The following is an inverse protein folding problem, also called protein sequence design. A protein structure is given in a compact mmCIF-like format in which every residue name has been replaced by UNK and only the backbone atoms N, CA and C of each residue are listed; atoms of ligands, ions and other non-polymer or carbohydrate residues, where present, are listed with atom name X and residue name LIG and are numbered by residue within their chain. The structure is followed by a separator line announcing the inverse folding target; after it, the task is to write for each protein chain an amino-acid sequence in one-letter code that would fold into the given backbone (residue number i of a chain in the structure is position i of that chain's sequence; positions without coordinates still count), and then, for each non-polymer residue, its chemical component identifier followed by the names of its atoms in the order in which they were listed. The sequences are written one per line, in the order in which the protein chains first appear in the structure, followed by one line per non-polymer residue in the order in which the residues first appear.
data_IF_869960566590
#
_entry.id   IF_869960566590
#
_cell.length_a   1.000
_cell.length_b   1.000
_cell.length_c   1.000
_cell.angle_alpha   90.00
_cell.angle_beta   90.00
_cell.angle_gamma   90.00
#
_symmetry.space_group_name_H-M   'P 1'
#
loop_
_entity.id
_entity.type
_entity.pdbx_description
1 polymer ?
#
# COMPACT_ATOMS: atom_id res chain seq x y z
N UNK A 1 5.90 -15.78 29.18
CA UNK A 1 5.63 -15.43 27.89
C UNK A 1 6.00 -16.37 26.79
N UNK A 2 5.23 -16.63 25.96
CA UNK A 2 5.53 -17.49 25.07
C UNK A 2 6.93 -17.05 23.92
N UNK A 3 7.75 -17.95 23.88
CA UNK A 3 8.94 -17.71 22.61
C UNK A 3 8.64 -16.66 21.50
N UNK A 4 7.36 -16.94 20.85
CA UNK A 4 7.03 -16.41 19.62
C UNK A 4 6.85 -15.02 19.94
N UNK A 5 6.32 -14.06 21.09
CA UNK A 5 6.28 -12.56 21.55
C UNK A 5 7.80 -12.34 21.28
N UNK A 6 9.00 -12.78 21.82
CA UNK A 6 10.49 -12.10 21.96
C UNK A 6 10.74 -12.01 20.09
N UNK A 7 10.82 -13.37 19.18
CA UNK A 7 11.08 -13.02 18.10
C UNK A 7 10.25 -11.92 17.57
N UNK A 8 8.94 -11.94 17.63
CA UNK A 8 8.38 -10.64 16.90
C UNK A 8 9.28 -9.25 17.40
N UNK A 9 8.97 -9.06 18.74
CA UNK A 9 9.84 -7.64 18.74
C UNK A 9 11.58 -7.58 18.44
N UNK A 10 12.24 -8.81 17.76
CA UNK A 10 13.24 -8.55 17.48
C UNK A 10 12.95 -8.02 15.66
N UNK A 11 11.98 -8.51 15.30
CA UNK A 11 11.37 -8.19 13.86
C UNK A 11 10.90 -6.62 13.16
N UNK A 12 10.28 -6.01 14.86
CA UNK A 12 9.95 -4.61 14.73
C UNK A 12 10.62 -4.01 13.96
N UNK A 13 11.63 -3.63 13.98
CA UNK A 13 12.40 -2.77 13.49
C UNK A 13 12.73 -2.80 12.25
N UNK A 14 12.53 -4.14 11.49
CA UNK A 14 12.69 -4.18 10.42
C UNK A 14 11.32 -4.05 9.68
N UNK A 15 10.25 -3.96 10.19
CA UNK A 15 8.50 -3.30 9.69
C UNK A 15 8.97 -2.05 9.70
N UNK A 16 9.56 -1.41 10.78
CA UNK A 16 9.58 -0.05 10.80
C UNK A 16 10.30 0.44 9.90
N UNK A 17 11.40 0.05 9.99
CA UNK A 17 12.86 0.55 8.40
C UNK A 17 11.67 0.39 7.48
N UNK A 18 11.12 -1.09 7.14
CA UNK A 18 10.65 -1.17 5.41
C UNK A 18 9.65 -0.09 5.51
N UNK A 19 8.62 0.00 6.48
CA UNK A 19 7.68 1.49 6.46
C UNK A 19 8.03 2.72 6.18
N UNK A 20 9.15 3.04 6.59
CA UNK A 20 9.94 4.08 6.60
C UNK A 20 10.45 4.45 4.99
N UNK A 21 11.07 3.58 4.80
CA UNK A 21 11.50 3.17 3.53
C UNK A 21 10.44 3.67 2.28
N UNK A 22 9.30 2.76 2.11
CA UNK A 22 8.12 3.20 1.72
C UNK A 22 7.66 4.05 1.45
N UNK A 23 7.48 4.82 2.81
CA UNK A 23 7.11 6.50 2.95
C UNK A 23 7.99 7.17 2.25
N UNK A 24 9.69 7.34 2.37
CA UNK A 24 9.99 7.86 1.71
C UNK A 24 10.14 7.61 0.41
N UNK A 25 9.95 6.84 -0.39
CA UNK A 25 9.95 6.78 -1.95
C UNK A 25 8.19 7.29 -2.30
N UNK A 26 7.33 7.35 -1.66
CA UNK A 26 5.67 7.67 -1.57
C UNK A 26 6.13 9.43 -1.86
N UNK A 27 7.00 9.91 -1.21
CA UNK A 27 6.82 11.13 -1.07
C UNK A 27 7.84 11.78 -2.12
N UNK A 28 9.05 11.28 -2.55
CA UNK A 28 9.95 11.17 -3.68
C UNK A 28 8.63 10.72 -4.89
N UNK A 29 8.10 10.00 -5.12
CA UNK A 29 6.96 9.97 -6.23
C UNK A 29 6.09 10.88 -6.25
N UNK A 30 5.21 11.59 -5.49
CA UNK A 30 4.53 12.54 -5.24
C UNK A 30 5.85 13.95 -5.91
N UNK A 31 6.48 14.24 -5.46
CA UNK A 31 7.58 15.00 -5.98
C UNK A 31 8.10 15.26 -7.48
N UNK A 32 7.98 13.87 -7.60
CA UNK A 32 8.53 13.52 -9.14
C UNK A 32 6.88 14.14 -9.86
N UNK A 33 5.91 13.56 -9.68
CA UNK A 33 4.73 13.63 -10.29
C UNK A 33 3.96 15.37 -10.30
N UNK A 34 4.26 16.12 -9.12
CA UNK A 34 3.64 17.06 -8.92
C UNK A 34 5.01 17.98 -10.46
N UNK A 35 6.20 17.65 -10.05
CA UNK A 35 7.28 18.48 -10.88
C UNK A 35 6.62 18.09 -12.29
N UNK A 36 6.66 16.74 -13.39
CA UNK A 36 5.86 16.58 -14.42
C UNK A 36 5.12 16.97 -15.19
N UNK A 37 3.72 16.84 -14.11
CA UNK A 37 2.22 17.63 -14.01
C UNK A 37 2.26 19.27 -14.66
N UNK A 38 3.31 19.73 -13.58
CA UNK A 38 3.98 21.19 -13.82
C UNK A 38 4.23 21.68 -14.94
N UNK A 39 5.57 20.73 -15.47
CA UNK A 39 5.72 20.83 -16.58
C UNK A 39 4.85 20.63 -17.62
N UNK A 40 4.14 19.53 -17.99
CA UNK A 40 3.29 19.42 -18.77
C UNK A 40 1.75 20.22 -19.38
N UNK A 41 1.83 21.02 -17.84
CA UNK A 41 0.83 21.49 -17.41
C UNK A 41 1.14 23.28 -18.67
N UNK A 42 2.40 23.44 -17.97
CA UNK A 42 3.09 24.37 -18.22
C UNK A 42 3.32 24.22 -20.07
N UNK A 43 3.66 23.72 -20.76
CA UNK A 43 3.90 22.99 -22.30
C UNK A 43 2.65 23.21 -22.71
N UNK A 44 1.17 23.26 -22.32
CA UNK A 44 0.18 23.32 -22.98
C UNK A 44 0.00 24.93 -22.65
N UNK A 45 0.38 25.62 -22.34
CA UNK A 45 -0.59 27.07 -21.48
C UNK A 45 0.48 28.14 -22.50
N UNK A 46 1.91 27.69 -22.22
CA UNK A 46 3.09 28.97 -22.63
C UNK A 46 3.17 28.21 -24.25
N UNK A 47 3.15 29.14 -25.41
CA UNK A 47 3.55 29.13 -26.59
C UNK A 47 5.34 28.60 -26.86
N UNK A 48 6.29 28.92 -26.01
CA UNK A 48 7.21 28.96 -26.29
C UNK A 48 7.85 27.50 -25.62
N UNK A 49 7.23 27.12 -24.88
CA UNK A 49 7.57 25.43 -24.39
C UNK A 49 6.55 24.25 -24.90
N UNK A 50 7.16 23.50 -25.29
CA UNK A 50 6.62 22.25 -25.74
C UNK A 50 6.46 21.21 -25.26
N UNK A 51 5.44 20.96 -24.44
CA UNK A 51 4.27 19.68 -23.66
C UNK A 51 5.03 18.32 -24.17
N UNK A 52 6.12 17.70 -23.13
CA UNK A 52 6.54 16.76 -23.98
C UNK A 52 5.20 15.72 -23.70
N UNK A 53 5.15 14.68 -24.99
CA UNK A 53 4.03 13.93 -25.34
C UNK A 53 4.05 12.67 -24.02
N UNK A 54 5.41 12.50 -23.95
CA UNK A 54 5.30 11.17 -22.73
C UNK A 54 5.13 11.57 -21.43
N UNK A 55 4.43 13.11 -20.81
CA UNK A 55 4.40 13.73 -19.80
C UNK A 55 3.23 12.97 -19.14
N UNK A 56 1.96 12.44 -19.64
CA UNK A 56 0.85 12.21 -19.60
C UNK A 56 0.67 11.10 -19.04
N UNK A 57 1.43 10.13 -19.50
CA UNK A 57 1.36 8.46 -19.28
C UNK A 57 2.10 8.49 -18.23
N UNK A 58 3.39 9.15 -18.22
CA UNK A 58 4.39 9.00 -16.76
C UNK A 58 3.55 9.50 -15.54
N UNK A 59 2.92 10.81 -15.21
CA UNK A 59 1.99 11.06 -14.02
C UNK A 59 0.75 10.01 -13.63
N UNK A 60 0.33 9.72 -14.97
CA UNK A 60 -0.91 8.23 -14.72
C UNK A 60 0.20 6.96 -14.57
N UNK A 61 1.35 6.74 -14.15
CA UNK A 61 2.05 5.65 -14.05
C UNK A 61 2.31 5.89 -12.39
N UNK A 62 3.21 7.03 -12.08
CA UNK A 62 3.52 7.75 -11.03
C UNK A 62 2.12 7.82 -10.20
N UNK A 63 1.32 8.12 -10.27
CA UNK A 63 -0.18 7.81 -9.57
C UNK A 63 -0.31 7.06 -9.42
N UNK A 64 -0.57 5.53 -9.97
CA UNK A 64 -0.56 4.35 -9.45
C UNK A 64 0.64 3.77 -8.67
N UNK A 65 1.49 4.07 -8.99
CA UNK A 65 2.82 3.28 -7.76
C UNK A 65 2.09 4.59 -6.56
N UNK A 66 2.07 5.90 -6.53
CA UNK A 66 1.33 6.54 -4.87
C UNK A 66 0.16 5.66 -4.45
N UNK A 67 -0.81 5.51 -5.48
CA UNK A 67 -2.10 4.87 -5.17
C UNK A 67 -1.78 3.79 -3.96
N UNK A 68 -0.70 2.60 -5.03
CA UNK A 68 -1.10 1.10 -4.63
C UNK A 68 -0.06 1.40 -3.15
N UNK A 69 1.35 1.90 -3.43
CA UNK A 69 2.03 1.92 -2.22
C UNK A 69 1.68 2.77 -0.77
N UNK A 70 0.94 4.05 -1.23
CA UNK A 70 0.25 4.64 -0.11
C UNK A 70 -0.99 3.71 0.69
N UNK A 71 -1.49 3.09 -0.31
CA UNK A 71 -2.95 1.97 0.49
C UNK A 71 -2.43 1.12 1.35
N UNK A 72 -1.10 0.44 1.03
CA UNK A 72 -0.17 -0.67 2.12
C UNK A 72 0.25 -0.39 3.36
N UNK A 73 1.08 1.14 3.26
CA UNK A 73 1.11 2.32 4.15
C UNK A 73 0.04 2.34 5.51
N UNK A 74 -1.24 2.75 4.36
CA UNK A 74 -2.36 2.97 5.53
C UNK A 74 -2.71 1.99 5.94
N UNK A 75 -2.50 0.59 5.53
CA UNK A 75 -2.93 -0.74 6.56
C UNK A 75 -2.10 -1.27 7.92
N UNK A 76 -1.03 -0.63 7.76
CA UNK A 76 -0.27 -0.87 8.97
C UNK A 76 -0.48 0.46 10.09
N UNK A 77 -1.26 1.55 9.65
CA UNK A 77 -1.73 2.66 10.40
C UNK A 77 -2.98 2.11 10.82
N UNK A 78 -3.61 1.29 10.50
CA UNK A 78 -5.16 0.99 10.58
C UNK A 78 -5.97 2.09 10.11
N UNK A 79 -5.44 3.19 9.50
CA UNK A 79 -6.55 4.14 9.38
C UNK A 79 -7.79 4.10 8.04
N UNK A 80 -7.20 2.53 7.42
CA UNK A 80 -7.91 2.45 6.13
C UNK A 80 -9.52 2.02 6.57
N UNK A 81 -9.30 1.49 7.27
CA UNK A 81 -11.15 0.73 7.91
C UNK A 81 -12.34 1.09 8.78
N UNK A 82 -11.49 1.90 10.40
CA UNK A 82 -12.27 2.02 10.76
C UNK A 82 -12.82 3.30 10.58
N UNK A 83 -14.40 3.49 11.08
CA UNK A 83 -14.59 4.65 11.27
C UNK A 83 -15.17 4.96 13.08
N UNK A 84 -14.10 5.32 13.31
CA UNK A 84 -14.31 5.30 14.99
C UNK A 84 -15.38 6.07 15.77
N UNK A 85 -16.07 7.11 14.73
CA UNK A 85 -17.32 7.81 14.99
C UNK A 85 -18.67 6.58 15.89
N UNK A 86 -18.59 5.19 15.47
CA UNK A 86 -19.53 4.21 15.86
C UNK A 86 -19.35 3.40 16.58
N UNK A 87 -17.67 3.44 17.35
CA UNK A 87 -16.75 2.80 18.05
C UNK A 87 -17.67 2.89 19.75
N UNK A 88 -18.63 3.89 20.01
CA UNK A 88 -18.82 4.26 21.38
C UNK A 88 -20.22 4.12 21.15
N UNK A 89 -21.14 3.03 20.20
CA UNK A 89 -22.28 2.88 20.60
C UNK A 89 -22.49 1.23 20.00
N UNK A 90 -21.24 0.83 19.65
CA UNK A 90 -21.44 -0.85 19.52
C UNK A 90 -20.73 -1.46 20.78
N UNK A 91 -21.28 -3.08 20.84
CA UNK A 91 -20.95 -3.68 22.24
C UNK A 91 -19.60 -4.06 21.30
N UNK A 92 -18.51 -4.01 22.32
CA UNK A 92 -16.82 -4.85 21.75
C UNK A 92 -17.06 -6.11 21.31
N UNK A 93 -17.96 -7.23 21.62
CA UNK A 93 -18.20 -8.00 20.64
C UNK A 93 -17.81 -8.12 19.18
N UNK A 94 -19.03 -7.21 19.15
CA UNK A 94 -19.47 -6.77 17.46
C UNK A 94 -18.30 -6.31 16.92
N UNK A 95 -17.36 -5.25 17.58
CA UNK A 95 -16.12 -4.25 17.11
C UNK A 95 -15.58 -5.25 16.76
N UNK A 96 -14.97 -6.22 17.41
CA UNK A 96 -14.36 -7.42 17.25
C UNK A 96 -14.33 -8.32 16.25
N UNK A 97 -15.50 -8.76 15.95
CA UNK A 97 -15.90 -9.50 14.54
C UNK A 97 -15.81 -8.27 13.22
N UNK A 98 -16.10 -7.30 13.55
CA UNK A 98 -15.81 -6.43 12.08
C UNK A 98 -14.76 -6.28 11.82
N UNK A 99 -13.24 -6.20 12.99
CA UNK A 99 -12.21 -6.14 12.51
C UNK A 99 -11.57 -7.36 12.05
N UNK A 100 -12.05 -8.11 12.73
CA UNK A 100 -11.57 -9.61 11.98
C UNK A 100 -12.29 -9.91 10.76
N UNK A 101 -12.67 -9.29 10.13
CA UNK A 101 -13.82 -9.21 8.70
C UNK A 101 -12.86 -8.12 8.08
N UNK A 102 -12.61 -7.25 8.52
CA UNK A 102 -11.91 -6.22 7.72
C UNK A 102 -10.52 -6.66 7.62
N UNK A 103 -9.72 -7.79 8.41
CA UNK A 103 -8.48 -8.49 8.41
C UNK A 103 -8.49 -8.98 7.08
N UNK A 104 -9.51 -10.20 7.37
CA UNK A 104 -9.83 -11.37 6.23
C UNK A 104 -9.96 -10.48 5.27
N UNK A 105 -10.95 -9.23 4.75
CA UNK A 105 -10.91 -8.66 3.18
C UNK A 105 -9.32 -8.07 2.78
N UNK A 106 -8.89 -7.25 3.84
CA UNK A 106 -7.41 -7.16 3.50
C UNK A 106 -6.54 -8.45 3.01
N UNK A 107 -6.41 -9.14 3.88
CA UNK A 107 -5.65 -10.41 3.23
C UNK A 107 -5.76 -10.96 2.14
N UNK A 108 -7.73 -11.30 2.24
CA UNK A 108 -7.77 -11.67 0.43
C UNK A 108 -7.11 -10.65 -0.86
N UNK A 109 -7.51 -9.20 -0.52
CA UNK A 109 -7.22 -8.23 -1.73
C UNK A 109 -5.69 -8.19 -1.53
N UNK A 110 -5.29 -8.59 -0.52
CA UNK A 110 -3.36 -8.51 -0.56
C UNK A 110 -2.96 -9.74 -1.62
N UNK A 111 -3.49 -11.06 -1.09
CA UNK A 111 -3.83 -12.26 -2.41
C UNK A 111 -3.87 -11.78 -4.16
N UNK A 112 -5.19 -11.08 -3.85
CA UNK A 112 -5.62 -11.19 -5.11
C UNK A 112 -4.82 -10.22 -5.95
N UNK A 113 -4.12 -9.16 -5.60
CA UNK A 113 -3.53 -7.99 -6.32
C UNK A 113 -2.00 -8.78 -6.24
N UNK A 114 -1.42 -9.54 -5.23
CA UNK A 114 -0.24 -10.73 -5.96
C UNK A 114 -0.70 -11.47 -6.69
N UNK A 115 -1.53 -12.09 -6.96
CA UNK A 115 -1.98 -12.82 -8.20
C UNK A 115 -1.92 -12.66 -9.64
N UNK A 116 -2.88 -11.53 -9.36
CA UNK A 116 -3.12 -10.67 -10.14
C UNK A 116 -1.68 -9.95 -10.50
N UNK A 117 -1.30 -8.88 -10.20
CA UNK A 117 0.06 -8.79 -10.39
C UNK A 117 1.16 -9.41 -11.14
N UNK A 118 1.29 -10.71 -10.71
CA UNK A 118 2.35 -11.15 -11.19
C UNK A 118 1.89 -12.12 -12.25
N UNK A 119 0.68 -12.05 -12.83
CA UNK A 119 -0.03 -12.78 -13.69
C UNK A 119 0.24 -11.62 -15.04
N UNK A 120 0.12 -10.88 -14.75
CA UNK A 120 -0.07 -9.36 -15.49
C UNK A 120 1.59 -9.09 -15.89
N UNK A 121 2.92 -9.38 -14.90
CA UNK A 121 4.03 -9.02 -15.02
C UNK A 121 4.55 -10.61 -15.52
N UNK A 122 4.04 -11.45 -16.00
CA UNK A 122 4.59 -13.01 -16.39
C UNK A 122 5.15 -12.44 -18.19
N UNK A 123 5.75 -12.87 -18.37
CA UNK A 123 6.65 -12.90 -19.71
C UNK A 123 5.31 -13.54 -21.33
N UNK A 124 4.46 -14.43 -20.36
CA UNK A 124 3.63 -15.29 -21.43
C UNK A 124 2.18 -14.45 -21.13
N UNK A 125 2.28 -13.60 -20.44
CA UNK A 125 0.70 -12.46 -20.33
C UNK A 125 0.60 -11.56 -21.59
N UNK A 126 -0.52 -11.39 -22.21
CA UNK A 126 -0.80 -10.69 -22.90
C UNK A 126 -0.51 -9.06 -22.96
N UNK A 127 -0.38 -8.63 -21.58
CA UNK A 127 0.33 -7.47 -21.48
C UNK A 127 1.81 -7.08 -21.43
N UNK A 128 2.38 -8.13 -21.33
CA UNK A 128 3.62 -8.16 -21.71
C UNK A 128 4.46 -8.01 -22.91
N UNK A 129 3.30 -8.97 -23.66
CA UNK A 129 3.59 -8.63 -24.92
C UNK A 129 3.47 -8.14 -26.16
N UNK A 130 2.37 -7.26 -25.96
CA UNK A 130 1.45 -6.71 -26.73
C UNK A 130 1.02 -4.81 -26.31
N UNK A 131 1.50 -4.78 -24.72
CA UNK A 131 1.17 -3.65 -24.25
C UNK A 131 2.34 -2.66 -23.84
N UNK A 132 2.59 -1.35 -25.02
CA UNK A 132 3.34 -0.51 -24.92
C UNK A 132 3.20 0.81 -24.88
N UNK A 133 3.36 1.71 -24.14
CA UNK A 133 3.50 3.17 -23.98
C UNK A 133 2.90 3.69 -25.17
N UNK A 134 1.94 4.38 -25.00
CA UNK A 134 1.92 5.15 -26.88
C UNK A 134 2.97 6.03 -27.11
N UNK A 135 3.47 7.05 -26.10
CA UNK A 135 4.19 8.04 -26.24
C UNK A 135 6.03 7.58 -26.11
N UNK A 136 6.14 6.14 -25.86
CA UNK A 136 7.46 5.43 -25.54
C UNK A 136 7.44 4.17 -25.97
N UNK A 137 7.78 3.66 -27.28
CA UNK A 137 7.38 2.65 -27.74
C UNK A 137 8.04 1.43 -27.38
N UNK A 138 9.47 2.20 -26.95
CA UNK A 138 10.77 1.44 -26.11
C UNK A 138 10.33 0.42 -24.65
N UNK A 139 9.14 1.34 -24.32
CA UNK A 139 8.61 0.95 -22.85
C UNK A 139 7.77 0.06 -23.17
N UNK A 140 7.43 -1.07 -22.15
CA UNK A 140 6.22 -1.70 -21.73
C UNK A 140 5.90 -1.53 -20.72
N UNK A 141 4.52 -1.24 -21.00
CA UNK A 141 3.10 -1.14 -19.58
C UNK A 141 3.47 -1.78 -18.82
N UNK A 142 4.37 -2.69 -18.69
CA UNK A 142 4.88 -3.99 -17.36
C UNK A 142 5.55 -2.94 -16.62
N UNK A 143 5.68 -1.85 -16.62
CA UNK A 143 6.22 -1.02 -15.59
C UNK A 143 5.10 -0.08 -14.67
N UNK A 144 4.05 0.18 -15.42
CA UNK A 144 2.77 0.75 -14.65
C UNK A 144 2.03 -0.21 -13.92
N UNK A 145 2.12 -1.91 -14.00
CA UNK A 145 1.79 -2.81 -13.19
C UNK A 145 2.63 -3.43 -12.16
N UNK A 146 3.97 -3.31 -12.46
CA UNK A 146 4.79 -3.59 -11.18
C UNK A 146 4.66 -3.04 -9.70
N UNK A 147 3.79 -1.99 -9.27
CA UNK A 147 3.56 -2.00 -7.97
C UNK A 147 2.53 -2.14 -7.55
N UNK A 148 1.96 -2.71 -8.80
CA UNK A 148 0.75 -3.98 -7.87
C UNK A 148 0.94 -4.94 -7.07
N UNK A 149 2.17 -5.83 -8.04
CA UNK A 149 2.68 -7.08 -7.56
C UNK A 149 3.35 -6.53 -6.36
N UNK A 150 4.09 -5.52 -6.29
CA UNK A 150 5.04 -5.40 -4.81
C UNK A 150 3.86 -4.75 -3.78
N UNK A 151 2.88 -3.81 -3.98
CA UNK A 151 1.74 -4.03 -3.03
C UNK A 151 1.03 -4.85 -2.30
N UNK A 152 0.82 -6.06 -3.40
CA UNK A 152 0.25 -7.01 -2.97
C UNK A 152 1.12 -8.31 -1.79
N UNK A 153 2.60 -8.67 -1.97
CA UNK A 153 3.53 -8.52 -0.95
C UNK A 153 3.50 -7.93 -0.22
N UNK A 154 3.10 -6.25 -0.20
CA UNK A 154 3.51 -6.07 1.33
C UNK A 154 2.16 -5.93 2.15
N UNK A 155 1.32 -5.69 1.12
CA UNK A 155 -0.40 -5.91 1.97
C UNK A 155 -0.12 -6.85 2.80
N UNK A 156 0.14 -8.14 2.41
CA UNK A 156 0.34 -9.62 3.28
C UNK A 156 1.37 -9.43 3.89
N UNK A 157 2.28 -8.95 3.96
CA UNK A 157 3.57 -8.57 5.05
C UNK A 157 2.80 -8.24 6.39
N UNK A 158 2.27 -6.72 5.82
CA UNK A 158 1.57 -5.66 7.02
C UNK A 158 0.75 -6.38 7.93
N UNK A 159 -0.24 -6.74 7.18
CA UNK A 159 -1.75 -7.63 7.38
C UNK A 159 -1.30 -8.51 8.63
N UNK A 160 -0.21 -9.84 8.08
CA UNK A 160 0.44 -10.83 9.10
C UNK A 160 0.82 -10.24 10.67
N UNK A 161 2.09 -9.31 10.35
CA UNK A 161 2.21 -7.98 11.34
C UNK A 161 0.61 -7.59 12.44
N UNK A 162 -0.20 -7.24 11.76
CA UNK A 162 -1.43 -6.83 12.48
C UNK A 162 -2.37 -7.81 13.41
N UNK A 163 -2.39 -8.82 12.53
CA UNK A 163 -3.16 -10.07 12.88
C UNK A 163 -2.44 -10.58 14.35
N UNK A 164 -0.48 -10.62 14.28
CA UNK A 164 0.35 -11.35 15.00
C UNK A 164 -0.34 -10.16 16.51
N UNK A 165 -0.54 -8.69 16.46
CA UNK A 165 -0.36 -7.72 17.04
C UNK A 165 -1.40 -8.14 17.90
N UNK A 166 -2.89 -7.98 16.83
CA UNK A 166 -4.02 -8.38 18.06
C UNK A 166 -3.91 -9.75 18.39
N UNK A 167 -3.33 -10.72 18.21
CA UNK A 167 -3.42 -11.83 19.10
C UNK A 167 -2.86 -11.64 19.98
N UNK A 168 -1.57 -10.53 20.21
CA UNK A 168 -1.10 -10.16 21.76
C UNK A 168 -1.87 -9.49 22.43
N UNK A 169 -2.69 -8.68 22.11
CA UNK A 169 -3.66 -7.63 22.68
C UNK A 169 -4.88 -8.66 23.14
N UNK A 170 -5.43 -9.84 22.42
CA UNK A 170 -6.04 -11.27 23.13
C UNK A 170 -5.73 -11.41 24.33
N UNK A 171 -4.10 -12.12 24.37
CA UNK A 171 -3.38 -12.51 25.43
C UNK A 171 -3.10 -11.95 26.81
N UNK A 172 -3.28 -10.11 26.33
CA UNK A 172 -2.83 -9.78 27.56
C UNK A 172 -3.78 -9.51 28.76
N UNK A 173 -3.26 -9.87 29.92
CA UNK A 173 -4.35 -9.70 30.96
C UNK A 173 -4.99 -8.20 31.34
N UNK A 174 -6.32 -8.38 31.42
CA UNK A 174 -7.05 -7.41 31.64
C UNK A 174 -6.62 -5.69 32.30
N UNK A 175 -5.51 -5.71 33.25
CA UNK A 175 -4.89 -5.11 34.07
C UNK A 175 -3.77 -4.12 33.30
N UNK A 176 -3.20 -4.77 32.28
CA UNK A 176 -2.18 -3.80 31.62
C UNK A 176 -3.11 -2.56 30.60
N UNK A 177 -4.07 -3.13 30.12
CA UNK A 177 -4.93 -2.55 29.20
C UNK A 177 -5.33 -1.31 30.17
N UNK A 178 -5.49 -1.42 31.33
CA UNK A 178 -6.15 0.41 32.05
C UNK A 178 -4.84 1.16 32.37
N UNK A 179 -3.39 0.58 32.34
CA UNK A 179 -2.82 1.71 31.94
C UNK A 179 -2.42 2.53 30.87
N UNK A 180 -2.47 1.68 29.43
CA UNK A 180 -2.01 2.21 28.43
C UNK A 180 -2.75 2.97 28.27
N UNK A 181 -4.01 3.59 28.51
CA UNK A 181 -5.54 3.92 28.18
C UNK A 181 -5.70 5.95 29.25
N UNK A 182 -4.79 5.24 30.19
CA UNK A 182 -4.54 6.78 31.25
C UNK A 182 -3.61 7.59 31.09
#
# INVERSE_FOLDING_TARGET
MPTIFKKLEKIKPVYDWTYKIMLFICKLLLIGDIIITSVTVAGRYFPFFTAPHWGEEMVLTLMVYMAVLSATLAIRKRSHIRMTAFDKYLPKKVLLVMDLLADIAVMALGVILLVEGLDVIKPTGNIAKFAKYSSLPNLSQIWMYLPVAIAGVSMIIFEIEQVFLRIEEFFKPKTEQKEAQA
#
